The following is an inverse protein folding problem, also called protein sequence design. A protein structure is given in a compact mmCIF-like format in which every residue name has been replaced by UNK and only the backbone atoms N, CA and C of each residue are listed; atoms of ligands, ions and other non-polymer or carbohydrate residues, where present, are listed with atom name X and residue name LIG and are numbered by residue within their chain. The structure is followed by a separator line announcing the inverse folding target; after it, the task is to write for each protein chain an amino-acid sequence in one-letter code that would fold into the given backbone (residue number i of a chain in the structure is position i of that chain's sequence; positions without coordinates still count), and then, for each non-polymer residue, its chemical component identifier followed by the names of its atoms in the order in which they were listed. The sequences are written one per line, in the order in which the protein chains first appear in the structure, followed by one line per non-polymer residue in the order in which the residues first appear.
data_IF_475488326979
#
_entry.id   IF_475488326979
#
_cell.length_a   1.000
_cell.length_b   1.000
_cell.length_c   1.000
_cell.angle_alpha   90.00
_cell.angle_beta   90.00
_cell.angle_gamma   90.00
#
_symmetry.space_group_name_H-M   'P 1'
#
loop_
_entity.id
_entity.type
_entity.pdbx_description
1 polymer ?
#
# COMPACT_ATOMS: atom_id res chain seq x y z
N UNK A 1 61.00 -35.53 51.31
CA UNK A 1 61.97 -34.66 51.14
C UNK A 1 61.87 -33.35 51.67
N UNK A 2 62.22 -32.71 52.17
CA UNK A 2 62.57 -31.41 52.84
C UNK A 2 61.52 -30.02 52.42
N UNK A 3 60.54 -29.72 53.14
CA UNK A 3 61.05 -28.67 53.94
C UNK A 3 61.35 -27.39 53.30
N UNK A 4 59.96 -25.99 53.36
CA UNK A 4 60.61 -24.82 54.11
C UNK A 4 59.21 -24.13 53.68
N UNK A 5 58.38 -23.42 55.10
CA UNK A 5 58.50 -22.56 55.66
C UNK A 5 58.94 -21.60 55.36
N UNK A 6 57.94 -20.20 55.40
CA UNK A 6 58.42 -19.10 55.93
C UNK A 6 57.08 -18.22 55.85
N UNK A 7 56.19 -17.94 56.73
CA UNK A 7 56.21 -16.79 57.82
C UNK A 7 55.92 -15.54 57.50
N UNK A 8 55.07 -14.76 57.83
CA UNK A 8 54.57 -12.96 58.14
C UNK A 8 54.17 -12.09 56.82
N UNK A 9 52.87 -11.49 56.63
CA UNK A 9 53.20 -10.84 57.59
C UNK A 9 51.63 -10.01 57.79
N UNK A 10 50.98 -9.61 58.60
CA UNK A 10 49.61 -8.82 59.11
C UNK A 10 49.80 -7.07 57.93
N UNK A 11 48.86 -6.79 57.60
CA UNK A 11 48.47 -5.52 57.54
C UNK A 11 46.77 -5.37 57.66
N UNK A 12 46.17 -5.61 58.64
CA UNK A 12 45.11 -4.43 58.88
C UNK A 12 44.84 -3.38 58.47
N UNK A 13 44.09 -3.17 57.45
CA UNK A 13 43.71 -1.76 57.01
C UNK A 13 41.83 -2.15 56.39
N UNK A 14 41.48 -1.65 57.93
CA UNK A 14 39.70 -1.40 57.68
C UNK A 14 40.22 0.34 56.68
N UNK A 15 39.11 -0.31 55.40
CA UNK A 15 38.39 1.05 54.81
C UNK A 15 36.78 0.79 55.10
N UNK A 16 36.44 1.40 55.88
CA UNK A 16 34.84 1.97 55.76
C UNK A 16 35.03 2.45 54.20
N UNK A 17 34.29 2.00 53.71
CA UNK A 17 33.21 2.30 52.29
C UNK A 17 31.71 2.29 52.46
N UNK A 18 31.30 3.27 53.00
CA UNK A 18 29.81 2.94 53.46
C UNK A 18 29.15 2.99 52.00
N UNK A 19 28.42 2.14 51.18
CA UNK A 19 27.96 2.02 50.15
C UNK A 19 26.38 2.74 50.43
N UNK A 20 26.60 4.43 50.18
CA UNK A 20 25.26 4.68 49.87
C UNK A 20 24.23 4.20 49.13
N UNK A 21 22.99 3.22 49.30
CA UNK A 21 21.90 2.55 48.17
C UNK A 21 21.51 4.14 48.31
N UNK A 22 21.76 4.35 46.78
CA UNK A 22 21.04 5.15 46.38
C UNK A 22 19.04 4.68 46.16
N UNK A 23 18.25 5.39 47.09
CA UNK A 23 16.76 4.76 47.25
C UNK A 23 16.15 5.27 45.66
N UNK A 24 16.36 4.51 45.15
CA UNK A 24 15.94 4.79 43.37
C UNK A 24 17.09 3.49 42.27
N UNK A 25 17.79 2.92 42.73
CA UNK A 25 18.08 1.80 41.75
C UNK A 25 17.76 0.57 40.84
N UNK A 26 17.70 0.76 40.32
CA UNK A 26 16.55 -1.04 39.40
C UNK A 26 16.54 -1.91 40.37
N UNK A 27 17.91 -2.29 41.12
CA UNK A 27 18.14 -3.37 41.92
C UNK A 27 16.93 -3.24 43.35
N UNK A 28 17.00 -1.97 43.60
CA UNK A 28 16.70 -1.64 45.12
C UNK A 28 14.64 -1.90 44.66
N UNK A 29 14.55 -1.37 43.51
CA UNK A 29 12.53 -1.46 43.21
C UNK A 29 12.25 -2.61 42.95
N UNK A 30 13.50 -3.64 42.19
CA UNK A 30 13.29 -4.99 42.22
C UNK A 30 12.93 -5.98 43.78
N UNK A 31 13.99 -5.55 44.41
CA UNK A 31 14.11 -6.11 45.66
C UNK A 31 12.74 -5.73 46.92
N UNK A 32 11.98 -4.96 46.49
CA UNK A 32 11.17 -3.99 47.13
C UNK A 32 9.94 -4.61 46.73
N UNK A 33 10.19 -4.80 45.14
CA UNK A 33 8.59 -5.23 44.55
C UNK A 33 8.99 -7.18 44.95
N UNK A 34 9.71 -7.80 45.15
CA UNK A 34 9.96 -8.95 45.71
C UNK A 34 9.33 -9.48 46.99
N UNK A 35 9.81 -8.28 47.51
CA UNK A 35 9.48 -8.15 49.04
C UNK A 35 7.76 -7.81 49.62
N UNK A 36 7.42 -7.36 48.68
CA UNK A 36 5.82 -6.89 48.72
C UNK A 36 5.16 -7.81 48.17
N UNK A 37 5.40 -8.52 46.94
CA UNK A 37 5.08 -9.91 46.40
C UNK A 37 5.06 -11.36 47.55
N UNK A 38 5.96 -11.34 48.24
CA UNK A 38 5.77 -12.20 49.58
C UNK A 38 4.73 -11.84 50.74
N UNK A 39 5.06 -10.73 50.66
CA UNK A 39 4.51 -10.09 51.99
C UNK A 39 2.58 -10.13 51.40
N UNK A 40 2.10 -9.94 50.13
CA UNK A 40 1.18 -10.30 49.49
C UNK A 40 0.78 -11.58 49.89
N UNK A 41 1.14 -12.52 49.42
CA UNK A 41 1.47 -13.99 49.83
C UNK A 41 0.95 -14.32 50.79
N UNK A 42 1.37 -13.76 51.77
CA UNK A 42 1.07 -14.09 53.15
C UNK A 42 0.19 -13.39 53.64
N UNK A 43 -0.36 -12.10 53.12
CA UNK A 43 -1.74 -11.54 53.78
C UNK A 43 -2.91 -12.64 52.93
N UNK A 44 -2.59 -12.86 51.46
CA UNK A 44 -3.73 -14.31 51.09
C UNK A 44 -4.09 -15.16 52.14
N UNK A 45 -2.74 -16.17 52.44
CA UNK A 45 -2.70 -17.35 53.09
C UNK A 45 -3.62 -16.99 54.43
N UNK A 46 -3.40 -15.58 55.18
CA UNK A 46 -3.82 -15.23 56.26
C UNK A 46 -5.27 -14.80 56.01
N UNK A 47 -5.45 -14.31 54.73
CA UNK A 47 -7.31 -13.93 54.97
C UNK A 47 -7.71 -15.34 54.49
N UNK A 48 -7.15 -16.34 53.59
CA UNK A 48 -7.88 -17.82 53.88
C UNK A 48 -8.08 -18.48 55.07
N UNK A 49 -6.69 -18.40 56.27
CA UNK A 49 -7.21 -19.00 57.31
C UNK A 49 -7.99 -18.02 58.34
N UNK A 50 -8.03 -16.84 58.19
CA UNK A 50 -9.45 -15.94 58.49
C UNK A 50 -10.82 -16.63 58.20
N UNK A 51 -10.67 -16.23 57.20
CA UNK A 51 -11.80 -17.03 56.23
C UNK A 51 -12.59 -18.44 56.54
N UNK A 52 -11.63 -18.97 57.02
CA UNK A 52 -12.07 -20.68 57.11
C UNK A 52 -12.56 -20.55 58.59
N UNK A 53 -11.74 -20.20 59.59
CA UNK A 53 -12.52 -19.57 60.67
C UNK A 53 -13.80 -18.84 60.92
N UNK A 54 -14.04 -17.87 60.22
CA UNK A 54 -15.22 -17.24 59.97
C UNK A 54 -16.29 -18.51 59.87
N UNK A 55 -15.79 -19.18 58.68
CA UNK A 55 -16.91 -20.01 58.47
C UNK A 55 -17.13 -21.14 58.60
N UNK A 56 -16.41 -21.38 60.01
CA UNK A 56 -16.70 -22.75 61.11
C UNK A 56 -17.21 -22.58 62.42
N UNK A 57 -17.17 -20.95 62.32
CA UNK A 57 -18.00 -20.40 63.95
C UNK A 57 -19.33 -19.13 63.13
N UNK A 58 -19.33 -19.23 62.11
CA UNK A 58 -20.66 -18.58 61.70
C UNK A 58 -21.03 -19.31 60.46
N UNK A 59 -22.20 -20.08 61.11
CA UNK A 59 -22.70 -21.30 60.35
C UNK A 59 -23.67 -20.62 59.77
N UNK A 60 -24.60 -19.04 60.16
CA UNK A 60 -25.76 -18.62 59.43
C UNK A 60 -25.34 -17.71 57.89
N UNK A 61 -23.88 -17.30 57.49
CA UNK A 61 -23.47 -16.70 56.92
C UNK A 61 -22.53 -18.08 56.23
N UNK A 62 -23.32 -18.21 54.91
CA UNK A 62 -22.39 -18.67 54.10
C UNK A 62 -21.73 -17.80 52.92
N UNK A 63 -20.66 -17.03 53.48
CA UNK A 63 -19.97 -16.18 52.60
C UNK A 63 -19.30 -17.02 51.06
N UNK A 64 -20.57 -17.10 50.34
CA UNK A 64 -20.70 -17.48 48.82
C UNK A 64 -19.37 -16.32 48.02
N UNK A 65 -18.65 -16.65 48.01
CA UNK A 65 -16.83 -16.17 46.98
C UNK A 65 -17.80 -15.98 46.09
N UNK A 66 -18.58 -14.55 45.62
CA UNK A 66 -18.61 -14.29 44.47
C UNK A 66 -17.45 -13.60 43.62
N UNK A 67 -17.31 -13.78 42.39
CA UNK A 67 -16.70 -12.80 41.41
C UNK A 67 -16.74 -11.74 40.75
N UNK A 68 -16.48 -10.54 41.08
CA UNK A 68 -16.71 -9.58 40.33
C UNK A 68 -16.67 -9.67 38.89
N UNK A 69 -17.38 -9.47 37.59
CA UNK A 69 -17.26 -9.19 36.75
C UNK A 69 -18.41 -8.53 35.91
N UNK A 70 -17.89 -8.13 35.12
CA UNK A 70 -18.72 -7.32 34.00
C UNK A 70 -18.83 -8.27 32.51
N UNK A 71 -20.30 -8.21 32.28
CA UNK A 71 -20.74 -8.84 30.91
C UNK A 71 -21.76 -8.00 29.86
N UNK A 72 -21.48 -8.15 28.95
CA UNK A 72 -22.08 -8.01 27.58
C UNK A 72 -22.61 -8.84 27.21
N UNK A 73 -24.41 -8.23 27.12
CA UNK A 73 -25.44 -9.01 25.86
C UNK A 73 -25.19 -9.13 24.37
N UNK A 74 -25.02 -10.44 23.89
CA UNK A 74 -24.81 -10.45 22.54
C UNK A 74 -25.99 -9.98 21.62
N UNK A 75 -25.49 -9.22 21.02
CA UNK A 75 -26.52 -9.06 19.78
C UNK A 75 -26.04 -9.30 18.24
N UNK A 76 -26.39 -9.93 17.61
CA UNK A 76 -26.04 -9.83 15.79
C UNK A 76 -25.87 -8.63 15.39
N UNK A 77 -24.82 -8.72 14.63
CA UNK A 77 -24.77 -7.22 13.94
C UNK A 77 -23.51 -8.11 12.85
N UNK A 78 -23.58 -7.37 11.48
CA UNK A 78 -22.86 -7.14 10.69
C UNK A 78 -21.44 -7.46 10.64
N UNK A 79 -20.48 -8.47 10.16
CA UNK A 79 -19.20 -8.14 10.27
C UNK A 79 -18.30 -8.51 8.73
N UNK A 80 -17.27 -7.87 9.13
CA UNK A 80 -16.66 -7.71 7.65
C UNK A 80 -15.27 -7.52 8.31
N UNK A 81 -14.47 -9.09 7.49
CA UNK A 81 -12.93 -9.02 7.39
C UNK A 81 -12.57 -8.09 6.54
N UNK A 82 -11.64 -7.86 6.40
CA UNK A 82 -10.34 -6.82 5.35
C UNK A 82 -9.09 -7.54 5.47
N UNK A 83 -8.62 -7.70 4.35
CA UNK A 83 -7.09 -8.14 4.26
C UNK A 83 -6.56 -6.33 4.14
N UNK A 84 -5.51 -5.97 4.74
CA UNK A 84 -5.17 -4.58 4.63
C UNK A 84 -3.67 -4.75 4.09
N UNK A 85 -3.53 -3.84 3.05
CA UNK A 85 -2.50 -4.37 2.18
C UNK A 85 -1.74 -2.82 1.89
N UNK A 86 -0.54 -2.44 1.66
CA UNK A 86 0.00 -1.47 1.60
C UNK A 86 0.15 -1.36 0.15
N UNK A 87 -0.22 -0.42 -0.65
CA UNK A 87 0.59 -0.23 -2.35
C UNK A 87 0.46 1.05 -2.57
N UNK A 88 0.90 1.62 -3.82
CA UNK A 88 0.88 2.93 -4.78
C UNK A 88 -0.31 3.04 -5.44
N UNK A 89 -0.13 4.17 -5.80
CA UNK A 89 -1.00 4.55 -6.81
C UNK A 89 -0.09 4.67 -7.92
N UNK A 90 -1.07 3.95 -9.18
CA UNK A 90 -0.02 4.08 -10.27
C UNK A 90 -0.83 5.06 -11.60
N UNK A 91 -0.39 5.21 -12.46
CA UNK A 91 -1.31 5.38 -13.93
C UNK A 91 -0.52 4.86 -15.21
N UNK A 92 -1.51 4.26 -15.89
CA UNK A 92 -0.80 3.75 -17.06
C UNK A 92 -0.64 4.42 -17.99
N UNK A 93 -0.56 5.80 -18.17
CA UNK A 93 -0.62 6.70 -18.91
C UNK A 93 0.82 7.39 -18.45
N UNK A 94 2.03 7.15 -18.55
CA UNK A 94 3.24 7.72 -18.97
C UNK A 94 3.81 7.52 -19.98
N UNK A 95 4.21 8.67 -20.38
CA UNK A 95 4.49 8.41 -22.29
C UNK A 95 5.93 8.98 -21.96
N UNK A 96 6.95 8.32 -22.41
CA UNK A 96 8.07 8.66 -22.76
C UNK A 96 8.15 9.54 -24.54
N UNK A 97 8.34 10.62 -24.48
CA UNK A 97 8.78 11.17 -25.61
C UNK A 97 9.55 10.85 -26.80
N UNK A 98 9.58 10.04 -27.60
CA UNK A 98 10.63 9.17 -28.35
C UNK A 98 10.42 10.16 -29.72
N UNK A 99 11.95 10.92 -30.54
CA UNK A 99 11.95 11.22 -31.97
C UNK A 99 10.95 10.36 -32.77
N UNK A 100 10.51 10.75 -33.96
CA UNK A 100 9.80 10.49 -35.47
C UNK A 100 11.13 9.74 -36.05
N UNK A 101 12.11 9.87 -35.78
CA UNK A 101 13.03 9.38 -36.73
C UNK A 101 14.43 9.25 -36.15
N UNK A 102 15.63 9.34 -36.42
CA UNK A 102 17.25 8.60 -36.06
C UNK A 102 17.36 9.64 -34.50
N UNK A 103 16.66 10.75 -34.47
CA UNK A 103 17.35 11.48 -33.43
C UNK A 103 17.85 12.89 -33.82
N UNK A 104 18.33 13.27 -33.19
CA UNK A 104 19.56 14.01 -33.46
C UNK A 104 19.70 15.33 -32.13
N UNK A 105 20.40 16.43 -32.55
CA UNK A 105 21.22 17.43 -31.44
C UNK A 105 19.82 18.06 -31.12
N UNK A 106 19.86 18.54 -30.10
CA UNK A 106 18.38 19.23 -29.52
C UNK A 106 19.20 20.96 -29.71
N UNK A 107 18.41 21.40 -30.47
CA UNK A 107 18.17 23.39 -30.76
C UNK A 107 17.88 24.03 -30.28
N UNK A 108 16.63 23.70 -29.32
CA UNK A 108 15.46 23.82 -28.60
C UNK A 108 14.22 23.37 -27.58
N UNK A 109 14.36 23.64 -26.81
CA UNK A 109 13.05 22.98 -25.60
C UNK A 109 12.40 24.08 -25.49
N UNK A 110 10.92 23.89 -25.82
CA UNK A 110 9.81 24.75 -25.49
C UNK A 110 8.65 24.44 -24.23
N UNK A 111 9.16 23.09 -23.72
CA UNK A 111 8.46 23.04 -22.29
C UNK A 111 9.31 22.74 -21.00
N UNK A 112 8.60 23.17 -19.95
CA UNK A 112 9.42 22.67 -18.64
C UNK A 112 8.30 21.49 -17.89
N UNK A 113 9.00 21.41 -16.75
CA UNK A 113 7.97 20.24 -15.74
C UNK A 113 6.98 20.72 -15.27
N UNK A 114 5.90 20.32 -15.18
CA UNK A 114 4.44 20.91 -15.14
C UNK A 114 3.85 22.05 -15.92
N UNK A 115 4.43 21.70 -16.69
CA UNK A 115 3.59 22.26 -18.26
C UNK A 115 2.62 21.07 -18.66
N UNK A 116 1.13 22.11 -18.52
CA UNK A 116 -0.10 21.31 -19.41
C UNK A 116 0.74 21.02 -21.00
N UNK A 117 0.21 19.50 -21.43
CA UNK A 117 0.90 19.94 -22.93
C UNK A 117 -0.16 19.20 -23.71
N UNK A 118 -0.97 19.78 -25.11
CA UNK A 118 -1.47 19.05 -25.88
C UNK A 118 -1.51 18.08 -27.00
N UNK A 119 -1.56 16.83 -27.03
CA UNK A 119 -1.14 15.77 -28.23
C UNK A 119 -1.40 17.44 -29.76
N UNK A 120 0.07 16.47 -30.30
CA UNK A 120 0.88 17.75 -31.35
C UNK A 120 1.31 18.72 -30.97
N UNK A 121 1.56 19.14 -30.10
CA UNK A 121 1.78 20.25 -29.29
C UNK A 121 3.61 19.94 -29.48
N UNK A 122 4.51 21.29 -30.22
CA UNK A 122 5.84 20.96 -30.20
C UNK A 122 6.81 21.26 -28.69
N UNK A 123 7.50 20.35 -28.34
CA UNK A 123 8.00 20.14 -26.68
C UNK A 123 9.88 20.36 -27.28
N UNK A 124 9.91 20.32 -28.36
CA UNK A 124 11.44 20.50 -28.73
C UNK A 124 11.52 20.66 -30.19
N UNK A 125 12.79 21.38 -30.67
CA UNK A 125 13.11 20.82 -32.12
C UNK A 125 14.86 20.54 -32.14
N UNK A 126 14.74 19.68 -32.64
CA UNK A 126 16.45 19.03 -32.85
C UNK A 126 16.87 20.27 -34.02
N UNK A 127 18.46 20.20 -34.19
CA UNK A 127 18.98 20.79 -35.43
C UNK A 127 18.93 20.49 -36.80
N UNK A 128 18.32 20.88 -37.87
CA UNK A 128 17.72 20.81 -38.94
C UNK A 128 18.43 21.82 -39.86
N UNK A 129 19.52 22.60 -39.87
CA UNK A 129 20.24 23.00 -40.35
C UNK A 129 20.89 22.58 -41.92
N UNK A 130 21.41 21.46 -41.71
CA UNK A 130 21.79 20.46 -42.91
C UNK A 130 20.33 20.13 -43.77
N UNK A 131 19.52 20.23 -43.15
CA UNK A 131 18.05 19.54 -43.64
C UNK A 131 17.48 20.93 -44.46
N UNK A 132 17.80 21.46 -44.11
CA UNK A 132 16.70 23.18 -44.27
C UNK A 132 17.62 23.48 -46.02
N UNK A 133 19.83 23.69 -46.08
CA UNK A 133 20.07 23.58 -47.07
C UNK A 133 19.94 22.74 -48.22
N UNK A 134 19.71 21.56 -47.96
CA UNK A 134 19.50 20.76 -49.06
C UNK A 134 18.30 21.21 -49.24
N UNK A 135 16.80 21.06 -48.87
CA UNK A 135 15.53 22.02 -49.20
C UNK A 135 16.01 23.08 -50.20
N UNK A 136 16.77 23.86 -49.81
CA UNK A 136 17.19 25.20 -50.83
C UNK A 136 18.03 24.78 -52.03
N UNK A 137 18.80 23.49 -51.86
CA UNK A 137 19.33 23.06 -53.49
C UNK A 137 18.38 22.53 -53.94
N UNK A 138 17.52 21.45 -53.49
CA UNK A 138 16.76 20.88 -54.52
C UNK A 138 15.35 21.84 -54.98
N UNK A 139 15.03 23.06 -54.09
CA UNK A 139 14.43 23.99 -54.84
C UNK A 139 14.66 24.96 -56.04
N UNK A 140 16.17 25.08 -55.85
CA UNK A 140 16.77 25.55 -57.16
C UNK A 140 16.89 25.23 -57.81
N UNK A 141 17.16 23.55 -57.65
CA UNK A 141 17.36 22.13 -58.85
C UNK A 141 15.52 22.24 -59.74
N UNK A 142 14.60 22.58 -58.67
CA UNK A 142 12.86 22.69 -59.25
C UNK A 142 12.82 23.89 -60.07
N UNK A 143 13.12 24.70 -59.50
CA UNK A 143 13.02 25.65 -60.40
C UNK A 143 13.61 26.61 -61.92
N UNK A 144 14.87 24.99 -61.61
CA UNK A 144 15.27 24.98 -62.91
C UNK A 144 14.48 24.10 -63.95
N UNK A 145 14.09 22.96 -63.08
CA UNK A 145 13.39 22.19 -64.22
C UNK A 145 11.95 22.86 -64.81
N UNK A 146 11.07 23.48 -63.66
CA UNK A 146 10.67 24.29 -64.17
C UNK A 146 10.46 25.52 -65.18
N UNK A 147 11.47 25.88 -65.25
CA UNK A 147 11.79 26.82 -66.48
C UNK A 147 11.78 26.25 -67.29
N UNK A 148 12.91 25.02 -68.00
CA UNK A 148 12.77 24.20 -69.14
C UNK A 148 11.78 23.22 -69.31
N UNK A 149 10.69 22.58 -68.49
CA UNK A 149 9.83 22.38 -68.66
C UNK A 149 8.35 23.53 -69.18
N UNK A 150 8.30 24.61 -68.36
CA UNK A 150 7.46 25.73 -69.07
C UNK A 150 8.00 25.86 -70.92
N UNK A 151 9.42 26.18 -71.20
CA UNK A 151 9.58 25.91 -72.48
C UNK A 151 9.16 24.85 -73.50
N UNK A 152 9.38 23.65 -72.83
CA UNK A 152 9.05 22.47 -73.75
C UNK A 152 7.73 22.17 -73.65
N UNK A 153 6.74 22.78 -72.58
CA UNK A 153 5.06 22.79 -72.62
C UNK A 153 5.13 23.85 -73.97
N UNK A 154 5.51 25.46 -74.09
CA UNK A 154 5.02 26.10 -75.31
C UNK A 154 5.20 25.58 -76.68
N UNK A 155 6.85 25.42 -76.82
CA UNK A 155 6.83 24.80 -77.81
C UNK A 155 6.17 23.22 -78.61
N UNK A 156 5.87 22.55 -77.21
CA UNK A 156 4.83 21.43 -77.86
C UNK A 156 3.22 22.05 -78.50
N UNK A 157 2.89 23.05 -77.37
CA UNK A 157 1.40 23.95 -77.51
C UNK A 157 1.84 24.37 -79.24
N UNK A 158 2.97 25.14 -79.90
CA UNK A 158 3.13 25.40 -81.32
C UNK A 158 3.22 24.75 -82.14
N UNK A 159 2.94 23.22 -81.73
CA UNK A 159 3.65 22.15 -82.50
C UNK A 159 5.20 22.07 -82.91
N UNK A 160 5.83 22.70 -82.10
CA UNK A 160 7.33 22.54 -82.28
C UNK A 160 7.98 21.75 -81.41
N UNK A 161 8.27 20.21 -81.38
CA UNK A 161 8.41 19.74 -80.69
C UNK A 161 8.25 18.59 -80.60
N UNK A 162 8.90 17.17 -79.88
CA UNK A 162 8.49 15.79 -79.20
C UNK A 162 7.61 15.94 -77.96
N UNK A 163 6.79 15.04 -78.63
CA UNK A 163 5.59 14.20 -77.27
C UNK A 163 6.57 14.05 -75.77
N UNK A 164 7.63 13.49 -76.23
CA UNK A 164 8.65 12.48 -75.19
C UNK A 164 9.21 13.65 -75.11
N UNK A 165 9.71 14.83 -75.28
CA UNK A 165 10.66 16.40 -74.58
C UNK A 165 9.88 16.82 -74.09
N UNK A 166 8.53 17.29 -73.76
CA UNK A 166 7.33 17.29 -73.27
C UNK A 166 7.32 16.67 -71.99
N UNK A 167 7.12 15.39 -72.13
CA UNK A 167 6.75 14.28 -71.21
C UNK A 167 8.26 13.97 -70.18
N UNK A 168 9.00 14.10 -70.74
CA UNK A 168 10.37 13.84 -70.01
C UNK A 168 10.22 15.26 -69.35
N UNK A 169 10.35 16.38 -69.76
CA UNK A 169 10.54 17.67 -68.52
C UNK A 169 9.51 17.82 -67.58
N UNK A 170 8.37 17.13 -68.28
CA UNK A 170 7.15 16.96 -67.35
C UNK A 170 7.28 16.50 -65.63
N UNK A 171 7.96 14.98 -66.47
CA UNK A 171 8.13 14.02 -65.06
C UNK A 171 9.85 14.21 -64.62
N UNK A 172 10.21 15.12 -65.43
CA UNK A 172 11.63 15.71 -64.64
C UNK A 172 11.28 16.18 -62.68
N UNK A 173 10.15 17.42 -63.41
CA UNK A 173 9.60 18.71 -62.15
C UNK A 173 9.10 17.86 -61.04
N UNK A 174 8.18 17.08 -61.45
CA UNK A 174 7.22 15.64 -61.00
C UNK A 174 8.51 14.91 -59.78
N UNK A 175 9.30 14.19 -60.52
CA UNK A 175 10.51 13.73 -59.94
C UNK A 175 10.99 14.11 -58.74
N UNK A 176 11.48 15.63 -58.74
CA UNK A 176 12.32 16.80 -57.90
C UNK A 176 11.17 17.40 -56.95
N UNK A 177 9.72 17.62 -57.41
CA UNK A 177 8.96 17.39 -56.37
C UNK A 177 8.56 16.81 -55.69
N UNK A 178 8.58 15.49 -55.47
CA UNK A 178 8.99 13.81 -55.05
C UNK A 178 10.18 14.22 -54.08
N UNK A 179 11.02 14.62 -54.40
CA UNK A 179 12.23 14.12 -53.31
C UNK A 179 11.72 15.67 -52.41
N UNK A 180 11.77 17.34 -53.12
CA UNK A 180 11.41 18.03 -51.96
C UNK A 180 10.11 17.52 -50.83
N UNK A 181 9.55 16.71 -51.28
CA UNK A 181 8.84 16.27 -49.97
C UNK A 181 8.84 15.47 -48.89
N UNK A 182 9.72 14.32 -49.57
CA UNK A 182 10.80 13.45 -48.75
C UNK A 182 11.27 14.08 -48.08
N UNK A 183 12.31 15.21 -48.40
CA UNK A 183 13.23 16.12 -47.75
C UNK A 183 12.04 16.99 -46.59
N UNK A 184 11.13 17.29 -47.14
CA UNK A 184 10.37 18.06 -46.01
C UNK A 184 9.40 17.06 -44.79
N UNK A 185 9.39 15.73 -44.91
CA UNK A 185 8.81 14.41 -44.08
C UNK A 185 10.01 14.75 -43.40
N UNK A 186 11.20 14.71 -43.89
CA UNK A 186 12.19 14.49 -42.96
C UNK A 186 12.84 15.57 -42.18
N UNK A 187 12.63 16.75 -42.63
CA UNK A 187 12.20 17.94 -41.38
C UNK A 187 11.46 18.31 -40.91
N UNK A 188 10.11 17.58 -41.08
CA UNK A 188 9.36 17.56 -40.23
C UNK A 188 9.41 16.86 -39.16
N UNK A 189 10.25 15.14 -38.94
CA UNK A 189 10.84 14.64 -37.73
C UNK A 189 11.53 15.12 -36.76
N UNK A 190 12.33 16.33 -37.42
CA UNK A 190 13.51 17.08 -36.44
C UNK A 190 12.50 17.80 -35.00
N UNK A 191 11.15 18.03 -35.51
CA UNK A 191 9.85 18.46 -34.26
C UNK A 191 9.19 17.25 -33.97
N UNK A 192 9.75 17.34 -32.56
CA UNK A 192 9.56 16.56 -32.02
C UNK A 192 8.06 16.83 -30.69
N UNK A 193 6.86 16.12 -31.04
CA UNK A 193 5.62 16.81 -30.15
C UNK A 193 4.89 15.75 -29.54
N UNK A 194 4.39 16.18 -28.81
CA UNK A 194 3.51 15.19 -27.75
C UNK A 194 2.61 14.70 -28.36
N UNK A 195 2.94 13.05 -27.97
CA UNK A 195 1.93 11.97 -28.82
C UNK A 195 0.49 12.10 -28.07
N UNK A 196 0.50 12.57 -26.67
CA UNK A 196 -0.51 12.45 -25.42
C UNK A 196 -0.72 13.83 -25.04
N UNK A 197 -1.93 14.02 -24.55
CA UNK A 197 -2.33 14.98 -23.92
C UNK A 197 -2.00 14.54 -22.83
N UNK A 198 -1.39 15.60 -21.49
CA UNK A 198 -1.02 15.56 -20.22
C UNK A 198 -0.34 16.09 -19.64
N UNK A 199 0.10 16.35 -18.37
CA UNK A 199 1.77 16.73 -18.07
C UNK A 199 3.25 16.22 -17.91
N UNK A 200 3.55 17.67 -18.44
CA UNK A 200 4.95 17.24 -18.08
C UNK A 200 5.74 16.88 -16.84
N UNK A 201 6.07 15.45 -16.47
CA UNK A 201 6.48 14.94 -15.37
C UNK A 201 7.74 15.22 -14.94
N UNK A 202 8.67 15.15 -16.18
CA UNK A 202 10.30 15.66 -16.25
C UNK A 202 11.07 16.01 -18.07
N UNK A 203 11.93 16.89 -17.78
CA UNK A 203 12.58 17.21 -18.69
C UNK A 203 14.06 16.72 -18.41
N UNK A 204 14.43 15.54 -18.37
CA UNK A 204 16.03 14.81 -18.85
C UNK A 204 16.53 15.28 -19.74
N UNK A 205 16.83 16.59 -20.31
CA UNK A 205 17.44 16.63 -21.51
C UNK A 205 17.84 18.46 -21.96
N UNK A 206 19.00 18.25 -22.73
CA UNK A 206 19.56 19.87 -22.19
C UNK A 206 19.62 20.65 -23.88
N UNK A 207 19.55 21.54 -24.22
CA UNK A 207 19.85 22.07 -25.35
C UNK A 207 21.59 21.69 -25.69
N UNK A 208 22.13 21.48 -26.56
CA UNK A 208 23.14 20.82 -27.24
C UNK A 208 23.23 19.11 -26.40
N UNK A 209 22.36 18.77 -26.21
CA UNK A 209 22.55 17.13 -26.13
C UNK A 209 22.10 16.65 -27.11
N UNK A 210 22.27 15.26 -27.44
CA UNK A 210 21.70 14.31 -28.45
C UNK A 210 20.69 13.80 -27.78
N UNK A 211 19.23 13.83 -28.59
CA UNK A 211 18.59 12.95 -28.37
C UNK A 211 17.97 11.99 -29.47
N UNK A 212 17.90 10.91 -28.21
CA UNK A 212 18.04 8.92 -29.20
C UNK A 212 16.76 8.42 -28.78
N UNK A 213 15.51 9.11 -27.78
CA UNK A 213 14.18 8.91 -27.33
C UNK A 213 14.79 7.79 -26.32
N UNK A 214 15.46 7.70 -25.29
CA UNK A 214 15.61 7.22 -24.27
C UNK A 214 15.00 7.56 -22.88
N UNK A 215 14.01 6.33 -22.23
CA UNK A 215 13.32 6.67 -20.85
C UNK A 215 14.16 7.40 -20.13
N UNK A 216 15.62 7.68 -19.76
CA UNK A 216 16.44 8.38 -19.02
C UNK A 216 16.76 9.80 -19.40
N UNK A 217 16.94 9.76 -20.86
CA UNK A 217 17.30 11.34 -21.32
C UNK A 217 16.28 11.66 -22.48
N UNK A 218 15.42 12.37 -21.81
CA UNK A 218 13.92 12.70 -22.93
C UNK A 218 13.04 13.63 -21.69
N UNK A 219 11.89 13.49 -22.44
CA UNK A 219 10.63 14.23 -21.31
C UNK A 219 9.73 13.30 -21.23
N UNK A 220 9.23 13.01 -19.91
CA UNK A 220 7.92 12.34 -20.01
C UNK A 220 6.88 12.89 -19.27
N UNK A 221 5.76 12.56 -20.16
CA UNK A 221 4.46 13.05 -19.60
C UNK A 221 3.59 11.92 -19.23
N UNK A 222 2.93 12.57 -18.13
CA UNK A 222 1.79 11.38 -17.34
C UNK A 222 0.59 12.26 -17.22
N UNK A 223 -0.54 11.24 -17.86
CA UNK A 223 -1.69 11.78 -18.16
C UNK A 223 -2.69 10.97 -16.55
N UNK A 224 -2.26 12.10 -15.71
CA UNK A 224 -3.18 12.13 -14.20
C UNK A 224 -4.88 11.78 -14.30
N UNK A 225 -5.42 11.47 -15.49
CA UNK A 225 -6.87 11.10 -15.59
C UNK A 225 -7.79 9.39 -15.29
N UNK A 226 -6.19 8.37 -15.47
CA UNK A 226 -6.61 7.14 -15.38
C UNK A 226 -5.38 6.85 -13.84
N UNK A 227 -6.13 6.81 -13.05
CA UNK A 227 -5.15 6.55 -11.81
C UNK A 227 -5.82 4.79 -11.03
N UNK A 228 -4.82 4.05 -10.69
CA UNK A 228 -5.25 3.18 -10.18
C UNK A 228 -4.34 2.74 -8.52
N UNK A 229 -4.76 1.93 -7.67
CA UNK A 229 -4.25 1.71 -6.86
C UNK A 229 -3.75 -0.37 -7.26
N UNK A 230 -2.65 -0.24 -6.69
CA UNK A 230 -1.91 -2.06 -6.84
C UNK A 230 -1.52 -2.26 -5.45
N UNK A 231 -1.64 -3.01 -5.36
CA UNK A 231 -1.19 -3.74 -4.49
C UNK A 231 -0.62 -5.02 -4.49
N UNK A 232 0.87 -5.49 -3.91
CA UNK A 232 1.12 -7.15 -4.11
C UNK A 232 0.44 -8.12 -2.86
N UNK A 233 -0.08 -9.15 -3.10
CA UNK A 233 -0.95 -9.75 -2.04
C UNK A 233 -0.04 -10.52 -2.13
N UNK A 234 -0.15 -10.93 -0.78
CA UNK A 234 0.82 -12.67 -0.57
C UNK A 234 0.27 -13.90 -1.33
N UNK A 235 0.99 -14.57 -1.77
CA UNK A 235 0.17 -15.95 -2.39
C UNK A 235 -0.85 -16.83 -1.73
N UNK A 236 -0.58 -16.79 -0.57
CA UNK A 236 -1.50 -17.41 0.57
C UNK A 236 -3.00 -17.09 0.71
N UNK A 237 -2.86 -15.83 -0.24
CA UNK A 237 -3.95 -15.42 -0.17
C UNK A 237 -5.11 -15.62 -1.53
N UNK A 238 -4.31 -16.28 -2.75
CA UNK A 238 -4.99 -16.80 -3.95
C UNK A 238 -5.95 -17.71 -3.82
N UNK A 239 -6.60 -18.53 -3.33
CA UNK A 239 -7.88 -18.75 -3.41
C UNK A 239 -8.56 -17.95 -2.74
N UNK A 240 -8.78 -17.15 -1.83
CA UNK A 240 -9.43 -16.13 -1.62
C UNK A 240 -10.10 -14.88 -2.64
N UNK A 241 -9.06 -14.56 -3.09
CA UNK A 241 -8.56 -13.49 -4.47
C UNK A 241 -9.46 -14.00 -5.44
N UNK A 242 -10.70 -12.58 -5.95
CA UNK A 242 -11.47 -12.79 -7.39
C UNK A 242 -11.64 -11.40 -7.55
N UNK A 243 -11.82 -11.10 -9.02
CA UNK A 243 -12.30 -9.83 -9.46
C UNK A 243 -13.47 -9.68 -9.13
N UNK A 244 -13.52 -8.00 -8.81
CA UNK A 244 -14.90 -7.61 -8.20
C UNK A 244 -14.82 -7.49 -6.51
N UNK A 245 -14.12 -8.23 -5.84
CA UNK A 245 -14.23 -7.77 -4.64
C UNK A 245 -14.09 -6.39 -4.38
N UNK A 246 -14.80 -5.98 -3.19
CA UNK A 246 -15.28 -4.91 -2.50
C UNK A 246 -13.53 -4.34 -2.26
N UNK A 247 -13.41 -3.45 -1.98
CA UNK A 247 -12.15 -2.64 -1.59
C UNK A 247 -12.30 -1.33 -1.37
N UNK A 248 -11.59 -0.70 0.02
CA UNK A 248 -11.74 0.75 0.39
C UNK A 248 -9.82 1.06 0.32
N UNK A 249 -9.95 2.28 -0.36
CA UNK A 249 -8.07 2.91 -0.56
C UNK A 249 -8.44 3.75 0.20
N UNK A 250 -7.64 4.02 0.87
CA UNK A 250 -7.21 5.37 1.86
C UNK A 250 -6.21 5.46 1.34
N UNK A 251 -6.32 7.11 1.55
CA UNK A 251 -4.98 8.10 1.04
C UNK A 251 -4.52 8.57 2.66
N UNK A 252 -3.40 8.37 2.91
CA UNK A 252 -3.54 9.10 4.26
C UNK A 252 -3.11 10.28 3.97
N UNK A 253 -1.92 10.64 3.40
CA UNK A 253 -1.27 12.33 2.75
C UNK A 253 -2.79 13.40 2.52
N UNK A 254 -3.79 12.91 2.23
CA UNK A 254 -4.59 13.50 2.11
C UNK A 254 -5.87 13.36 2.61
N UNK A 255 -6.03 12.59 3.73
CA UNK A 255 -6.82 11.97 4.89
C UNK A 255 -7.84 11.59 3.85
N UNK A 256 -8.35 10.75 2.78
CA UNK A 256 -9.44 10.19 2.07
C UNK A 256 -9.89 8.77 1.77
N UNK A 257 -10.63 8.30 1.92
CA UNK A 257 -11.04 6.48 1.55
C UNK A 257 -11.87 6.59 0.63
N UNK A 258 -11.66 6.04 -0.42
CA UNK A 258 -12.49 5.82 -1.70
C UNK A 258 -12.90 3.90 -1.29
N UNK A 259 -14.24 3.91 -1.96
CA UNK A 259 -14.77 2.63 -2.07
C UNK A 259 -14.70 2.26 -3.95
N UNK A 260 -13.89 0.90 -3.85
CA UNK A 260 -13.68 0.31 -5.34
C UNK A 260 -13.76 -0.92 -5.43
N UNK A 261 -13.21 -1.64 -6.38
CA UNK A 261 -13.20 -3.12 -6.08
C UNK A 261 -11.81 -3.44 -6.79
N UNK A 262 -11.76 -4.72 -6.65
CA UNK A 262 -10.48 -5.49 -7.44
C UNK A 262 -11.16 -5.33 -9.37
N UNK A 263 -10.29 -4.39 -9.82
CA UNK A 263 -10.50 -4.48 -11.48
C UNK A 263 -9.95 -5.73 -12.23
N UNK A 264 -8.40 -5.96 -11.73
CA UNK A 264 -7.48 -6.60 -12.20
C UNK A 264 -6.86 -7.83 -11.35
N UNK A 265 -6.44 -9.06 -11.69
CA UNK A 265 -5.62 -9.66 -10.64
C UNK A 265 -4.70 -9.81 -11.49
N UNK A 266 -3.06 -10.24 -11.24
CA UNK A 266 -2.61 -10.58 -12.39
C UNK A 266 -2.22 -12.45 -12.36
N UNK A 267 -2.02 -13.11 -13.21
CA UNK A 267 -2.02 -14.36 -13.43
C UNK A 267 -0.76 -14.98 -13.26
N UNK A 268 0.67 -14.10 -13.04
CA UNK A 268 1.41 -14.45 -12.79
C UNK A 268 1.65 -13.87 -11.09
N UNK A 269 2.78 -15.12 -10.44
CA UNK A 269 3.54 -14.36 -9.10
C UNK A 269 4.59 -14.51 -9.69
N UNK A 270 5.34 -13.38 -8.61
CA UNK A 270 6.27 -12.84 -8.78
C UNK A 270 7.24 -13.74 -8.35
N UNK A 271 8.07 -14.38 -8.13
CA UNK A 271 8.89 -15.67 -7.51
C UNK A 271 9.93 -14.83 -6.41
N UNK A 272 10.19 -13.84 -6.45
CA UNK A 272 10.59 -13.07 -5.53
C UNK A 272 10.13 -12.90 -3.91
N UNK A 273 8.88 -11.80 -4.35
CA UNK A 273 8.14 -11.67 -3.03
C UNK A 273 7.00 -12.37 -2.79
N UNK A 274 7.16 -13.30 -3.89
CA UNK A 274 6.13 -14.50 -3.28
C UNK A 274 4.38 -13.56 -3.27
N UNK A 275 4.41 -12.68 -4.46
CA UNK A 275 3.11 -12.20 -4.21
C UNK A 275 2.72 -12.25 -5.77
N UNK A 276 1.50 -11.84 -5.69
CA UNK A 276 0.71 -11.59 -6.66
C UNK A 276 0.20 -10.08 -7.09
N UNK A 277 -0.04 -9.15 -8.12
CA UNK A 277 -0.50 -7.90 -8.20
C UNK A 277 -2.09 -7.99 -8.24
N UNK A 278 -2.41 -6.89 -7.19
CA UNK A 278 -4.36 -7.00 -7.33
C UNK A 278 -4.24 -5.09 -8.20
N UNK A 279 -5.42 -4.94 -9.00
CA UNK A 279 -5.38 -3.55 -9.33
C UNK A 279 -6.83 -3.01 -8.56
N UNK A 280 -7.21 -2.13 -8.40
CA UNK A 280 -8.13 -1.19 -8.01
C UNK A 280 -8.58 0.16 -8.92
N UNK A 281 -9.59 0.29 -9.52
CA UNK A 281 -9.44 1.88 -10.12
C UNK A 281 -9.82 2.46 -9.00
N UNK A 282 -9.07 3.80 -9.36
CA UNK A 282 -9.20 5.36 -8.85
C UNK A 282 -10.15 6.53 -9.23
N UNK A 283 -11.38 7.05 -9.06
CA UNK A 283 -11.88 8.02 -10.01
C UNK A 283 -10.68 9.10 -9.75
N UNK A 284 -10.24 10.01 -10.67
CA UNK A 284 -9.62 11.10 -10.85
C UNK A 284 -9.74 12.17 -9.90
N UNK A 285 -8.72 12.44 -9.39
CA UNK A 285 -9.11 13.56 -8.14
C UNK A 285 -7.80 14.57 -7.56
N UNK A 286 -8.39 15.71 -7.92
CA UNK A 286 -6.76 16.48 -7.34
C UNK A 286 -6.31 16.14 -6.09
N UNK A 287 -4.90 16.74 -6.51
CA UNK A 287 -3.73 16.18 -5.24
C UNK A 287 -3.46 14.68 -5.58
N UNK A 288 -3.95 13.85 -6.32
CA UNK A 288 -3.67 12.63 -6.07
C UNK A 288 -2.58 12.25 -7.16
N UNK A 289 -1.59 11.89 -6.82
CA UNK A 289 -0.48 12.02 -7.86
C UNK A 289 -0.01 10.20 -8.08
N UNK A 290 0.31 9.59 -9.13
CA UNK A 290 1.05 8.34 -9.27
C UNK A 290 2.37 8.21 -8.20
N UNK A 291 2.62 7.12 -8.04
CA UNK A 291 3.55 6.68 -6.67
C UNK A 291 3.25 7.32 -4.98
N UNK A 292 1.70 7.84 -5.05
CA UNK A 292 1.69 7.94 -3.68
C UNK A 292 1.03 6.78 -3.05
N UNK A 293 1.24 6.77 -1.78
CA UNK A 293 1.02 5.58 -0.78
C UNK A 293 0.02 5.63 -0.87
N UNK A 294 -1.05 4.16 -0.95
CA UNK A 294 -2.30 3.94 -0.48
C UNK A 294 -2.32 2.44 0.25
N UNK A 295 -3.43 2.79 1.08
CA UNK A 295 -3.96 1.59 1.82
C UNK A 295 -4.87 0.79 1.69
N UNK A 296 -4.92 -0.33 0.96
CA UNK A 296 -5.86 -0.90 0.57
C UNK A 296 -6.81 -1.84 1.14
N UNK A 297 -7.92 -2.19 1.93
CA UNK A 297 -8.34 -3.03 2.21
C UNK A 297 -9.52 -3.46 1.65
N UNK A 298 -9.06 -4.91 1.28
CA UNK A 298 -9.93 -5.89 0.71
C UNK A 298 -11.12 -6.84 0.75
N UNK A 299 -11.77 -6.48 1.17
CA UNK A 299 -13.70 -7.27 1.92
C UNK A 299 -12.76 -8.96 1.54
N UNK A 300 -12.34 -9.66 2.38
CA UNK A 300 -12.51 -11.07 1.87
C UNK A 300 -13.53 -11.86 2.47
N UNK A 301 -14.05 -11.59 3.88
CA UNK A 301 -15.64 -12.31 4.23
C UNK A 301 -16.35 -11.12 4.89
N UNK A 302 -17.61 -11.34 4.54
CA UNK A 302 -18.72 -11.03 5.32
C UNK A 302 -19.97 -12.05 5.63
N UNK A 303 -19.92 -11.15 6.93
CA UNK A 303 -20.95 -12.29 8.13
C UNK A 303 -21.85 -11.38 8.19
N UNK A 304 -23.31 -11.32 7.56
CA UNK A 304 -24.75 -11.03 8.36
C UNK A 304 -25.08 -11.32 9.50
N UNK A 305 -25.72 -10.62 9.69
CA UNK A 305 -26.47 -11.24 11.37
C UNK A 305 -25.82 -12.16 12.05
N UNK A 306 -24.18 -11.83 12.44
CA UNK A 306 -23.36 -12.66 12.77
C UNK A 306 -23.35 -12.26 14.31
N UNK A 307 -22.75 -13.28 15.20
CA UNK A 307 -22.54 -12.96 16.74
C UNK A 307 -20.75 -12.75 16.67
N UNK A 308 -20.23 -11.84 17.29
CA UNK A 308 -19.28 -11.20 17.35
C UNK A 308 -18.86 -11.13 19.22
N UNK A 309 -17.40 -11.61 19.67
CA UNK A 309 -16.62 -11.44 20.89
C UNK A 309 -15.40 -10.72 20.74
N UNK A 310 -15.48 -9.89 21.71
CA UNK A 310 -13.75 -9.17 21.78
C UNK A 310 -12.69 -10.59 21.85
N UNK A 311 -12.16 -10.50 21.22
CA UNK A 311 -11.31 -11.97 21.37
C UNK A 311 -10.85 -12.06 22.54
N UNK A 312 -10.11 -11.11 23.28
CA UNK A 312 -9.66 -11.24 24.95
C UNK A 312 -10.57 -11.98 26.04
N UNK A 313 -11.75 -12.04 25.16
CA UNK A 313 -12.91 -13.35 25.91
C UNK A 313 -12.55 -14.55 25.42
N UNK A 314 -12.17 -14.81 24.69
CA UNK A 314 -12.02 -16.06 23.63
C UNK A 314 -10.87 -16.88 24.51
N UNK A 315 -11.23 -17.84 25.39
CA UNK A 315 -10.57 -18.54 25.97
C UNK A 315 -10.39 -20.25 25.50
N UNK A 316 -9.17 -20.95 25.68
CA UNK A 316 -8.66 -22.21 24.89
C UNK A 316 -8.54 -23.05 26.38
N UNK A 317 -9.12 -24.47 26.46
CA UNK A 317 -8.91 -25.80 26.86
C UNK A 317 -8.49 -26.64 26.22
N UNK A 318 -8.62 -27.63 26.66
CA UNK A 318 -7.81 -29.56 26.03
C UNK A 318 -9.08 -29.51 24.88
N UNK A 319 -10.41 -28.91 25.29
CA UNK A 319 -11.95 -29.34 24.73
C UNK A 319 -11.86 -28.55 23.76
N UNK A 320 -11.15 -27.41 23.32
CA UNK A 320 -11.11 -26.19 22.28
C UNK A 320 -11.48 -25.13 23.37
N UNK A 321 -11.75 -23.87 21.91
CA UNK A 321 -12.17 -22.70 22.45
C UNK A 321 -14.10 -22.65 23.06
N UNK A 322 -13.55 -21.61 24.02
CA UNK A 322 -14.70 -21.07 24.86
C UNK A 322 -14.94 -19.80 25.74
N UNK A 323 -16.27 -19.69 25.83
CA UNK A 323 -16.39 -18.53 26.55
C UNK A 323 -17.16 -18.18 27.64
N UNK A 324 -16.70 -17.83 29.01
CA UNK A 324 -17.53 -17.56 29.90
C UNK A 324 -18.94 -16.62 29.46
N UNK A 325 -20.08 -17.31 30.26
CA UNK A 325 -21.74 -16.45 30.00
C UNK A 325 -21.83 -16.68 31.26
N UNK A 326 -22.70 -15.93 31.97
CA UNK A 326 -24.08 -15.78 32.79
C UNK A 326 -24.86 -16.50 32.78
N UNK A 327 -24.88 -17.66 33.78
CA UNK A 327 -26.18 -18.32 33.77
C UNK A 327 -27.17 -17.75 34.82
N UNK A 328 -28.30 -18.07 34.91
CA UNK A 328 -29.08 -17.49 36.17
C UNK A 328 -29.62 -18.93 36.68
N UNK A 329 -29.08 -19.53 37.44
CA UNK A 329 -29.53 -20.70 38.38
C UNK A 329 -29.86 -20.71 39.53
N UNK A 330 -31.38 -20.68 40.46
CA UNK A 330 -31.65 -21.30 41.65
C UNK A 330 -31.58 -19.92 41.96
N UNK A 331 -31.95 -18.66 41.03
CA UNK A 331 -31.82 -17.61 41.74
C UNK A 331 -30.41 -16.61 41.79
N UNK A 332 -29.45 -16.89 41.56
CA UNK A 332 -28.06 -16.88 41.69
C UNK A 332 -27.36 -16.74 40.08
N UNK A 333 -26.62 -16.01 39.97
CA UNK A 333 -25.65 -15.30 38.91
C UNK A 333 -24.51 -16.70 38.74
N UNK A 334 -24.06 -17.28 37.94
CA UNK A 334 -23.08 -18.29 38.05
C UNK A 334 -22.32 -18.25 36.84
N UNK A 335 -21.45 -18.47 36.50
CA UNK A 335 -20.66 -18.72 35.10
C UNK A 335 -20.76 -20.13 34.84
N UNK A 336 -21.05 -20.23 33.60
CA UNK A 336 -20.54 -21.07 32.50
C UNK A 336 -19.64 -21.10 31.17
N UNK A 337 -18.98 -22.31 31.22
CA UNK A 337 -18.09 -22.26 30.32
C UNK A 337 -19.40 -22.47 28.57
N UNK A 338 -19.23 -22.08 28.00
CA UNK A 338 -19.92 -22.45 26.38
C UNK A 338 -18.75 -22.74 25.45
N UNK A 339 -18.84 -23.65 25.23
CA UNK A 339 -17.75 -23.98 23.65
C UNK A 339 -18.05 -23.51 22.51
N UNK A 340 -17.30 -22.87 21.84
CA UNK A 340 -17.45 -22.29 20.53
C UNK A 340 -16.84 -22.48 19.34
N UNK A 341 -17.11 -22.35 18.80
CA UNK A 341 -16.40 -22.37 16.78
C UNK A 341 -16.63 -20.90 16.64
N UNK A 342 -14.86 -20.68 16.41
CA UNK A 342 -14.82 -19.34 15.50
C UNK A 342 -14.34 -18.75 14.38
N UNK A 343 -14.60 -17.94 13.64
CA UNK A 343 -14.55 -17.78 12.02
C UNK A 343 -12.97 -16.27 12.33
N UNK A 344 -13.24 -15.64 11.19
CA UNK A 344 -12.50 -14.76 11.22
C UNK A 344 -12.41 -13.67 12.35
N UNK A 345 -10.91 -13.40 12.73
CA UNK A 345 -10.60 -11.90 13.22
C UNK A 345 -10.52 -10.82 12.79
N UNK A 346 -10.89 -9.73 13.17
CA UNK A 346 -10.79 -7.97 12.43
C UNK A 346 -11.26 -7.15 13.97
N UNK A 347 -10.17 -6.26 13.66
CA UNK A 347 -10.59 -5.37 14.55
C UNK A 347 -10.70 -5.95 16.31
N UNK A 348 -9.97 -6.53 16.35
CA UNK A 348 -10.74 -7.20 18.23
C UNK A 348 -11.50 -7.49 18.31
N UNK A 349 -12.24 -7.58 17.34
CA UNK A 349 -13.53 -8.60 17.49
C UNK A 349 -13.52 -9.86 16.61
N UNK A 350 -13.95 -11.03 17.29
CA UNK A 350 -13.72 -12.62 16.31
C UNK A 350 -15.37 -12.94 16.37
N UNK A 351 -15.57 -13.95 14.96
CA UNK A 351 -16.82 -14.07 14.61
C UNK A 351 -17.07 -15.38 15.34
N UNK A 352 -18.14 -15.99 15.75
CA UNK A 352 -18.69 -16.73 16.36
C UNK A 352 -19.51 -17.88 15.16
N UNK A 353 -19.26 -18.80 14.67
CA UNK A 353 -19.89 -19.69 14.13
C UNK A 353 -21.01 -20.13 14.46
N UNK A 354 -20.56 -20.88 15.77
CA UNK A 354 -21.50 -21.65 16.51
C UNK A 354 -21.10 -21.61 18.24
N UNK A 355 -22.06 -21.70 19.30
CA UNK A 355 -21.46 -22.27 20.40
C UNK A 355 -22.49 -20.50 20.91
N UNK A 356 -23.01 -19.78 20.49
CA UNK A 356 -23.49 -18.62 20.83
C UNK A 356 -25.08 -18.06 20.33
N UNK A 357 -25.88 -17.91 21.31
CA UNK A 357 -27.47 -17.47 21.00
C UNK A 357 -27.32 -15.38 20.84
N UNK A 358 -27.87 -15.18 20.03
CA UNK A 358 -28.42 -13.37 20.56
C UNK A 358 -29.19 -13.52 21.58
N UNK A 359 -28.74 -12.68 22.81
CA UNK A 359 -29.29 -12.62 24.23
C UNK A 359 -28.49 -13.15 25.20
N UNK A 360 -27.44 -14.21 24.67
CA UNK A 360 -26.19 -14.69 25.71
C UNK A 360 -25.76 -13.68 26.45
N UNK A 361 -25.38 -13.86 27.71
CA UNK A 361 -24.68 -12.19 28.31
C UNK A 361 -23.16 -13.15 28.69
N UNK A 362 -22.46 -13.02 27.58
CA UNK A 362 -20.74 -13.21 28.17
C UNK A 362 -20.01 -11.98 29.66
N UNK A 363 -19.01 -12.93 29.48
CA UNK A 363 -18.45 -12.03 30.56
C UNK A 363 -17.02 -11.44 29.90
N UNK A 364 -17.43 -10.34 29.39
CA UNK A 364 -15.74 -9.55 29.23
C UNK A 364 -14.62 -8.84 30.16
N UNK A 365 -15.09 -8.53 31.22
CA UNK A 365 -13.72 -8.38 32.02
C UNK A 365 -14.16 -9.46 33.25
N UNK A 366 -12.80 -9.70 33.67
CA UNK A 366 -12.66 -10.66 35.49
C UNK A 366 -13.65 -11.69 34.97
N UNK A 367 -12.95 -12.10 34.18
CA UNK A 367 -13.00 -13.61 33.31
C UNK A 367 -11.63 -14.70 34.18
N UNK A 368 -10.52 -14.07 34.04
CA UNK A 368 -9.21 -14.41 34.28
C UNK A 368 -9.38 -15.28 35.72
N UNK A 369 -9.31 -16.49 35.60
CA UNK A 369 -9.01 -17.34 37.04
C UNK A 369 -10.84 -17.70 37.24
N UNK A 370 -10.92 -17.74 36.69
CA UNK A 370 -12.97 -17.97 36.32
C UNK A 370 -13.20 -19.62 36.57
N UNK A 371 -13.67 -20.16 36.66
CA UNK A 371 -13.97 -21.69 37.17
C UNK A 371 -15.49 -21.95 36.71
N UNK A 372 -15.62 -23.21 36.33
CA UNK A 372 -17.13 -23.45 36.04
C UNK A 372 -18.07 -23.13 37.63
N UNK A 373 -19.59 -23.35 37.21
CA UNK A 373 -20.09 -23.20 38.39
C UNK A 373 -20.09 -21.99 39.38
N UNK A 374 -18.91 -20.86 39.04
CA UNK A 374 -18.55 -19.62 39.90
C UNK A 374 -19.47 -18.84 40.42
N UNK A 375 -19.84 -18.07 41.64
CA UNK A 375 -20.79 -17.01 41.88
C UNK A 375 -20.28 -15.79 41.08
N UNK A 376 -21.28 -15.46 40.42
CA UNK A 376 -21.18 -14.09 39.91
C UNK A 376 -21.54 -12.81 40.73
N UNK A 377 -21.25 -11.80 40.90
CA UNK A 377 -21.55 -10.54 40.99
C UNK A 377 -21.25 -9.29 39.90
N UNK A 378 -22.42 -8.84 39.16
CA UNK A 378 -22.34 -8.03 37.49
C UNK A 378 -22.24 -6.92 38.31
N UNK A 379 -21.15 -6.16 37.62
CA UNK A 379 -21.48 -4.76 37.12
C UNK A 379 -22.12 -4.44 35.90
N UNK A 380 -23.40 -4.07 35.55
CA UNK A 380 -23.69 -3.45 34.35
C UNK A 380 -23.24 -2.52 33.62
N UNK A 381 -22.53 -2.58 32.28
CA UNK A 381 -21.83 -1.52 32.03
C UNK A 381 -23.25 -1.51 30.56
N UNK A 382 -23.71 -0.55 31.30
CA UNK A 382 -24.79 0.34 29.70
C UNK A 382 -24.15 0.52 28.63
#
# INVERSE_FOLDING_TARGET
MKQFLIICSIFVLAACSGNKEEKGSLGAKKQELEKLMKDRDALLTKISTLENEIGKMDTSVKNEKTKLVEVMALVNQDFSHYIELQGKIITENVYYVTPRGMGGQVKSIFVKQGDNVKKGQLLMKLEDGIIQQNIKQVESQLAFAKNIFSRQENLWKEGIGTEVQYLSAKNNVESIEKQISLIMEQLGTTNVTAQVSGVVDNVNIRVGETFMGSPMAGITIVNPTFLKAVVEVPENYISKFYKGMKTIITLPDINKSINSEVSLISETINVTSRSFVAESKIPSMPNVKPNQLAIVKILDHEAKNAIVVPVQTVQTDEKGKYVYILSLENGKNIARKKSIQVGEFYNELIEVISGLASGDQIVTKGFQGLYEGQLLTTTTVN
#
